data_IF_507190479723
#
_entry.id   IF_507190479723
#
_cell.length_a   1.000
_cell.length_b   1.000
_cell.length_c   1.000
_cell.angle_alpha   90.00
_cell.angle_beta   90.00
_cell.angle_gamma   90.00
#
_symmetry.space_group_name_H-M   'P 1'
#
loop_
_entity.id
_entity.type
_entity.pdbx_description
1 polymer ?
#
# COMPACT_ATOMS: atom_id res chain seq x y z
N UNK A 1 -41.36 13.17 12.42
CA UNK A 1 -40.65 14.43 11.58
C UNK A 1 -39.30 14.02 12.65
N UNK A 2 -38.53 13.35 12.44
CA UNK A 2 -36.92 13.59 13.24
C UNK A 2 -36.91 14.40 12.52
N UNK A 3 -35.76 15.67 13.22
CA UNK A 3 -35.24 16.47 12.74
C UNK A 3 -34.01 15.65 12.32
N UNK A 4 -33.64 15.43 10.84
CA UNK A 4 -32.34 14.97 10.46
C UNK A 4 -31.26 15.78 10.72
N UNK A 5 -30.14 15.34 11.08
CA UNK A 5 -28.80 16.16 12.48
C UNK A 5 -28.49 17.12 10.90
N UNK A 6 -28.35 17.86 10.30
CA UNK A 6 -27.76 18.22 9.30
C UNK A 6 -25.80 18.15 9.56
N UNK A 7 -25.03 17.90 9.12
CA UNK A 7 -23.60 17.39 8.92
C UNK A 7 -23.31 19.07 9.36
N UNK A 8 -22.25 19.06 10.75
CA UNK A 8 -21.62 19.92 11.04
C UNK A 8 -20.49 20.77 10.48
N UNK A 9 -19.67 19.25 10.09
CA UNK A 9 -17.84 19.52 9.71
C UNK A 9 -18.17 18.51 8.51
N UNK A 10 -16.96 19.07 7.74
CA UNK A 10 -16.71 18.23 6.16
C UNK A 10 -15.94 16.57 7.06
N UNK A 11 -16.14 16.44 5.72
CA UNK A 11 -15.89 14.38 6.12
C UNK A 11 -14.51 14.20 4.98
N UNK A 12 -13.58 13.78 5.92
CA UNK A 12 -12.47 13.31 5.19
C UNK A 12 -12.50 11.82 5.31
N UNK A 13 -12.58 11.16 4.16
CA UNK A 13 -12.60 9.69 3.48
C UNK A 13 -11.49 9.28 3.02
N UNK A 14 -10.68 8.36 3.85
CA UNK A 14 -9.51 7.16 3.17
C UNK A 14 -10.22 6.26 3.02
N UNK A 15 -10.41 5.78 1.86
CA UNK A 15 -10.34 4.43 1.34
C UNK A 15 -9.69 3.74 0.63
N UNK A 16 -8.99 2.49 1.90
CA UNK A 16 -7.89 1.75 1.01
C UNK A 16 -7.71 0.15 1.33
N UNK A 17 -7.56 -0.46 -0.05
CA UNK A 17 -7.72 -1.57 0.36
C UNK A 17 -6.57 -2.43 0.03
N UNK A 18 -6.14 -3.63 0.00
CA UNK A 18 -4.96 -4.77 0.08
C UNK A 18 -4.44 -4.97 0.97
N UNK A 19 -3.28 -5.59 0.89
CA UNK A 19 -2.61 -6.00 2.37
C UNK A 19 -1.83 -5.10 3.38
N UNK A 20 -1.07 -5.39 4.65
CA UNK A 20 -0.69 -4.23 4.97
C UNK A 20 0.20 -3.03 4.67
N UNK A 21 1.08 -3.27 4.15
CA UNK A 21 1.88 -2.42 3.04
C UNK A 21 1.15 -1.43 2.13
N UNK A 22 -0.17 -1.84 2.00
CA UNK A 22 -1.23 -0.92 1.02
C UNK A 22 -1.87 0.48 1.51
N UNK A 23 -2.59 -0.33 2.95
CA UNK A 23 -3.61 -0.04 3.99
C UNK A 23 -2.65 1.16 5.08
N UNK A 24 -1.95 0.65 5.82
CA UNK A 24 -1.28 1.24 6.85
C UNK A 24 -0.64 2.23 6.79
N UNK A 25 -0.02 2.84 5.13
CA UNK A 25 0.52 4.35 5.27
C UNK A 25 -0.45 5.19 5.06
N UNK A 26 -1.16 4.60 4.53
CA UNK A 26 -2.71 5.62 4.32
C UNK A 26 -3.51 5.91 5.54
N UNK A 27 -3.89 4.99 6.80
CA UNK A 27 -3.91 5.20 7.45
C UNK A 27 -2.94 6.09 8.55
N UNK A 28 -2.15 6.00 8.68
CA UNK A 28 -0.94 7.22 9.01
C UNK A 28 -1.59 8.58 8.47
N UNK A 29 -1.25 8.75 7.29
CA UNK A 29 -1.84 9.60 6.69
C UNK A 29 -3.31 10.02 7.19
N UNK A 30 -4.15 9.72 7.41
CA UNK A 30 -5.46 9.55 7.87
C UNK A 30 -5.46 10.37 9.21
N UNK A 31 -4.28 9.65 10.30
CA UNK A 31 -4.04 10.21 11.66
C UNK A 31 -3.51 11.28 11.50
N UNK A 32 -2.25 11.90 10.57
CA UNK A 32 -1.73 12.50 10.70
C UNK A 32 -2.82 14.07 10.29
N UNK A 33 -3.69 14.17 9.22
CA UNK A 33 -4.60 14.53 9.12
C UNK A 33 -5.32 15.32 9.95
N UNK A 34 -5.95 14.03 10.59
CA UNK A 34 -7.25 14.22 12.12
C UNK A 34 -6.81 14.84 12.97
N UNK A 35 -5.32 15.02 13.32
CA UNK A 35 -4.56 15.53 14.22
C UNK A 35 -4.59 16.90 13.96
N UNK A 36 -3.85 17.35 12.27
CA UNK A 36 -3.48 18.85 11.86
C UNK A 36 -5.04 19.34 11.50
N UNK A 37 -5.82 18.92 11.05
CA UNK A 37 -7.63 19.39 10.64
C UNK A 37 -8.26 18.93 11.47
N UNK A 38 -8.71 19.59 12.90
CA UNK A 38 -9.42 19.17 13.94
C UNK A 38 -10.95 19.60 13.51
N UNK A 39 -11.54 20.14 12.76
CA UNK A 39 -12.46 20.42 11.99
C UNK A 39 -13.11 19.62 10.98
N UNK A 40 -12.19 18.64 10.58
CA UNK A 40 -12.60 17.41 9.56
C UNK A 40 -13.38 16.37 10.89
N UNK A 41 -14.30 15.70 10.45
CA UNK A 41 -14.46 14.45 10.70
C UNK A 41 -13.64 13.03 10.20
N UNK A 42 -12.86 12.80 10.69
CA UNK A 42 -11.91 11.51 9.25
C UNK A 42 -12.62 10.05 9.96
N UNK A 43 -12.64 9.58 8.72
CA UNK A 43 -13.08 7.75 8.30
C UNK A 43 -12.09 7.00 7.62
N UNK A 44 -11.65 6.33 7.98
CA UNK A 44 -10.91 5.30 7.39
C UNK A 44 -11.75 3.93 6.99
N UNK A 45 -11.79 3.52 5.17
CA UNK A 45 -12.52 2.52 5.50
C UNK A 45 -11.58 1.81 4.63
N UNK A 46 -11.67 0.00 4.89
CA UNK A 46 -10.38 -0.65 4.87
C UNK A 46 -11.05 -2.23 5.08
N UNK A 47 -10.39 -3.13 4.45
CA UNK A 47 -10.86 -4.48 4.99
C UNK A 47 -11.07 -4.82 7.17
N UNK A 48 -11.66 -5.46 6.64
CA UNK A 48 -12.14 -6.45 8.15
C UNK A 48 -11.07 -6.64 8.91
N UNK A 49 -10.10 -7.46 7.89
CA UNK A 49 -8.95 -8.21 8.65
C UNK A 49 -8.06 -6.95 8.92
N UNK A 50 -8.06 -5.37 8.89
CA UNK A 50 -7.51 -4.95 9.33
C UNK A 50 -7.65 -4.12 10.58
N UNK A 51 -9.03 -4.81 11.55
CA UNK A 51 -9.14 -4.24 12.48
C UNK A 51 -8.42 -3.87 13.42
N UNK A 52 -7.24 -4.40 13.78
CA UNK A 52 -6.18 -4.27 14.75
C UNK A 52 -5.90 -2.45 14.27
N UNK A 53 -6.00 -2.08 13.40
CA UNK A 53 -6.10 -0.47 13.25
C UNK A 53 -6.74 -0.01 14.11
N UNK A 54 -7.85 -0.23 14.39
CA UNK A 54 -8.91 0.55 14.87
C UNK A 54 -8.47 1.18 16.46
N UNK A 55 -7.94 0.77 17.30
CA UNK A 55 -7.56 0.67 18.35
C UNK A 55 -6.79 2.73 18.17
N UNK A 56 -5.54 2.38 17.33
CA UNK A 56 -4.71 3.43 16.94
C UNK A 56 -5.65 4.51 15.72
N UNK A 57 -6.82 4.31 15.66
CA UNK A 57 -7.30 5.63 15.07
C UNK A 57 -8.21 5.87 16.09
N UNK A 58 -8.98 5.37 17.13
CA UNK A 58 -9.83 6.11 17.65
C UNK A 58 -8.58 6.61 18.52
N UNK A 59 -7.32 6.65 18.99
CA UNK A 59 -6.69 7.65 19.68
C UNK A 59 -6.62 8.44 19.07
N UNK A 60 -7.08 8.92 17.79
CA UNK A 60 -6.85 10.35 17.18
C UNK A 60 -7.97 11.11 16.73
N UNK A 61 -9.14 10.23 17.10
CA UNK A 61 -10.64 10.60 16.60
C UNK A 61 -10.80 10.00 14.98
N UNK A 62 -9.85 9.08 14.49
CA UNK A 62 -10.60 8.86 13.02
C UNK A 62 -11.55 7.44 13.56
N UNK A 63 -12.46 7.43 12.82
CA UNK A 63 -13.76 6.61 12.50
C UNK A 63 -13.12 5.20 11.56
N UNK A 64 -13.33 3.90 12.21
CA UNK A 64 -12.60 2.58 11.06
C UNK A 64 -14.27 2.52 10.89
N UNK A 65 -14.40 2.27 9.52
CA UNK A 65 -15.16 1.33 8.81
C UNK A 65 -14.81 -0.04 8.28
N UNK A 66 -15.06 -0.95 8.46
CA UNK A 66 -14.60 -2.42 8.04
C UNK A 66 -15.43 -2.61 6.65
N UNK A 67 -14.50 -3.40 5.87
CA UNK A 67 -15.66 -4.35 4.49
C UNK A 67 -15.26 -5.55 4.83
N UNK A 68 -15.81 -6.59 4.63
CA UNK A 68 -15.95 -8.00 4.79
C UNK A 68 -14.88 -8.76 4.17
N UNK A 69 -14.98 -8.23 2.76
CA UNK A 69 -13.74 -8.84 1.60
C UNK A 69 -12.04 -8.85 2.34
N UNK A 70 -12.03 -10.30 1.57
CA UNK A 70 -10.04 -10.22 1.98
C UNK A 70 -9.29 -9.56 1.46
N UNK A 71 -8.31 -9.30 1.87
CA UNK A 71 -6.93 -8.35 1.24
C UNK A 71 -6.72 -9.12 0.44
N UNK A 72 -6.68 -10.57 0.04
CA UNK A 72 -6.39 -11.19 -0.88
C UNK A 72 -7.03 -12.31 -0.89
N UNK A 73 -7.32 -12.30 -2.52
CA UNK A 73 -8.31 -13.89 -2.64
C UNK A 73 -7.22 -15.23 -2.78
N UNK A 74 -7.32 -15.82 -2.16
CA UNK A 74 -6.70 -17.00 -2.25
C UNK A 74 -7.01 -18.59 -2.98
N UNK A 75 -6.71 -19.12 -3.84
CA UNK A 75 -6.88 -19.77 -4.98
C UNK A 75 -7.68 -21.18 -4.24
N UNK A 76 -7.04 -21.29 -2.74
CA UNK A 76 -7.49 -22.18 -1.93
C UNK A 76 -9.20 -22.50 -2.14
N UNK A 77 -9.39 -23.84 -2.89
CA UNK A 77 -10.74 -24.41 -3.00
C UNK A 77 -11.09 -25.27 -1.48
N UNK A 78 -12.45 -24.37 -1.40
CA UNK A 78 -12.70 -24.77 0.28
C UNK A 78 -13.48 -26.15 -0.61
N UNK A 79 -12.92 -27.18 -0.15
CA UNK A 79 -13.54 -28.98 -0.18
C UNK A 79 -14.90 -28.74 1.03
N UNK A 80 -15.97 -28.24 -0.43
CA UNK A 80 -17.27 -28.55 0.19
C UNK A 80 -17.34 -30.31 0.28
N UNK A 81 -17.73 -30.64 1.27
CA UNK A 81 -17.93 -32.08 1.66
C UNK A 81 -19.32 -32.29 0.85
N UNK A 82 -20.09 -31.38 0.71
CA UNK A 82 -21.00 -31.84 0.07
C UNK A 82 -21.37 -32.30 -1.53
N UNK A 83 -19.99 -31.73 -2.47
CA UNK A 83 -20.03 -32.01 -3.85
C UNK A 83 -20.61 -31.12 -4.68
N UNK A 84 -20.52 -29.98 -4.55
CA UNK A 84 -20.93 -29.19 -5.29
C UNK A 84 -19.75 -28.34 -6.33
N UNK A 85 -20.10 -28.56 -7.39
CA UNK A 85 -19.26 -27.91 -8.36
C UNK A 85 -18.45 -26.61 -7.69
N UNK A 86 -17.15 -26.55 -8.25
CA UNK A 86 -16.45 -25.51 -7.63
C UNK A 86 -16.58 -24.55 -8.75
N UNK A 87 -16.94 -22.98 -8.32
CA UNK A 87 -17.03 -22.18 -9.69
C UNK A 87 -15.24 -22.02 -9.87
N UNK A 88 -15.82 -21.59 -11.28
CA UNK A 88 -14.19 -20.64 -12.15
C UNK A 88 -13.71 -19.77 -11.14
N UNK A 89 -12.13 -19.93 -10.85
CA UNK A 89 -11.54 -18.71 -10.09
C UNK A 89 -12.47 -16.87 -10.65
N UNK A 90 -12.66 -17.16 -12.09
CA UNK A 90 -12.45 -15.67 -12.64
C UNK A 90 -14.03 -15.75 -11.82
N UNK A 91 -14.98 -16.64 -11.95
CA UNK A 91 -16.46 -16.49 -11.44
C UNK A 91 -16.91 -15.68 -9.97
N UNK A 92 -15.89 -16.77 -9.05
CA UNK A 92 -15.41 -16.30 -7.60
C UNK A 92 -15.07 -14.46 -7.28
N UNK A 93 -13.71 -14.49 -8.26
CA UNK A 93 -13.62 -12.93 -8.12
C UNK A 93 -14.58 -12.39 -9.06
N UNK A 94 -15.15 -12.51 -9.67
CA UNK A 94 -16.82 -11.24 -9.98
C UNK A 94 -17.65 -11.31 -9.27
N UNK A 95 -17.93 -12.26 -8.23
CA UNK A 95 -18.75 -12.37 -7.43
C UNK A 95 -18.16 -11.47 -5.92
N UNK A 96 -16.83 -12.11 -5.89
CA UNK A 96 -16.52 -11.12 -4.35
C UNK A 96 -16.05 -9.73 -4.93
N UNK A 97 -16.17 -9.44 -5.99
CA UNK A 97 -15.65 -7.85 -6.31
C UNK A 97 -17.11 -7.10 -6.13
N UNK A 98 -17.93 -7.71 -6.71
CA UNK A 98 -19.26 -6.94 -7.23
C UNK A 98 -19.91 -6.89 -5.57
N UNK A 99 -19.74 -8.01 -4.23
CA UNK A 99 -20.41 -7.79 -2.98
C UNK A 99 -19.32 -6.83 -2.42
N UNK A 100 -18.01 -6.48 -2.37
CA UNK A 100 -17.02 -5.70 -2.34
C UNK A 100 -17.47 -4.40 -2.39
N UNK A 101 -17.75 -4.26 -4.02
CA UNK A 101 -17.86 -2.63 -4.11
C UNK A 101 -19.58 -2.44 -3.57
N UNK A 102 -20.64 -3.29 -3.62
CA UNK A 102 -22.05 -2.95 -2.67
C UNK A 102 -21.78 -2.66 -1.22
N UNK A 103 -21.03 -3.07 -0.45
CA UNK A 103 -20.81 -2.99 1.13
C UNK A 103 -20.03 -1.48 1.13
N UNK A 104 -19.12 -1.05 0.21
CA UNK A 104 -18.02 -0.04 0.07
C UNK A 104 -19.46 1.09 -0.51
N UNK A 105 -20.10 1.04 -1.06
CA UNK A 105 -21.43 2.19 -1.95
C UNK A 105 -22.43 1.85 -0.18
N UNK A 106 -23.17 1.12 0.43
CA UNK A 106 -23.17 1.48 1.73
C UNK A 106 -22.88 1.76 2.31
N UNK A 107 -21.54 1.92 2.71
CA UNK A 107 -20.44 2.69 3.78
C UNK A 107 -20.61 4.12 3.31
N UNK A 108 -19.99 4.41 2.17
CA UNK A 108 -20.13 5.80 1.36
C UNK A 108 -21.33 6.13 1.92
N UNK A 109 -22.59 6.06 0.89
CA UNK A 109 -23.91 6.40 1.54
C UNK A 109 -24.00 6.98 2.80
N UNK A 110 -23.91 6.16 3.77
CA UNK A 110 -24.15 6.08 4.84
C UNK A 110 -23.32 7.11 6.03
N UNK A 111 -22.11 8.22 4.73
CA UNK A 111 -21.46 9.27 5.39
C UNK A 111 -22.02 10.18 4.66
N UNK A 112 -22.12 10.60 3.08
CA UNK A 112 -22.31 11.35 2.10
C UNK A 112 -23.78 11.50 2.08
N UNK A 113 -24.56 10.43 2.17
CA UNK A 113 -26.30 10.34 1.80
C UNK A 113 -26.90 11.06 2.16
N UNK A 114 -26.63 11.34 3.95
CA UNK A 114 -27.63 12.30 4.75
C UNK A 114 -28.22 13.51 4.38
N UNK A 115 -27.19 14.18 3.46
CA UNK A 115 -27.46 15.83 2.96
C UNK A 115 -26.31 16.13 2.02
N UNK A 116 -26.50 16.99 0.88
CA UNK A 116 -25.96 17.59 0.69
C UNK A 116 -24.38 17.84 0.62
N UNK A 117 -23.39 17.64 0.29
CA UNK A 117 -21.53 17.34 0.04
C UNK A 117 -21.54 19.16 0.50
N UNK A 118 -20.29 19.19 1.71
CA UNK A 118 -19.88 20.32 1.91
C UNK A 118 -18.52 20.18 0.95
N UNK A 119 -18.30 21.93 0.70
CA UNK A 119 -16.87 22.01 0.14
C UNK A 119 -16.22 21.55 0.23
N UNK A 120 -15.87 21.32 1.63
CA UNK A 120 -14.17 20.61 2.41
C UNK A 120 -14.01 19.07 2.02
N UNK A 121 -15.15 18.46 1.83
CA UNK A 121 -15.47 17.07 1.42
C UNK A 121 -14.46 16.18 0.48
N UNK A 122 -13.90 15.03 0.79
CA UNK A 122 -12.97 14.63 0.08
C UNK A 122 -12.78 13.20 0.83
N UNK A 123 -12.50 12.11 -1.07
CA UNK A 123 -11.85 11.09 -0.69
C UNK A 123 -10.88 10.94 -0.97
N UNK A 124 -9.81 10.07 -0.18
CA UNK A 124 -8.37 9.67 -0.45
C UNK A 124 -8.66 8.07 -1.25
N UNK A 125 -8.32 7.98 -2.15
CA UNK A 125 -8.55 6.28 -2.28
C UNK A 125 -6.71 5.67 -2.98
N UNK A 126 -6.55 4.82 -2.60
CA UNK A 126 -5.43 3.67 -3.23
C UNK A 126 -5.59 3.11 -4.22
N UNK A 127 -4.69 2.38 -5.61
CA UNK A 127 -5.13 1.76 -6.49
C UNK A 127 -5.66 0.98 -6.37
N UNK A 128 -5.83 0.03 -5.49
CA UNK A 128 -6.82 -1.28 -4.83
C UNK A 128 -8.50 -0.49 -4.71
N UNK A 129 -8.87 0.83 -4.27
CA UNK A 129 -9.76 1.63 -4.12
C UNK A 129 -10.39 2.08 -5.14
N UNK A 130 -10.14 1.77 -6.11
CA UNK A 130 -11.23 2.73 -7.76
C UNK A 130 -12.16 2.83 -7.80
N UNK A 131 -12.59 2.03 -7.28
CA UNK A 131 -14.84 2.42 -6.90
C UNK A 131 -15.31 3.67 -6.27
N UNK A 132 -13.81 4.31 -5.38
CA UNK A 132 -14.08 5.37 -4.50
C UNK A 132 -13.94 7.01 -5.51
N UNK A 133 -13.16 6.41 -6.81
CA UNK A 133 -14.15 7.42 -7.99
C UNK A 133 -14.96 8.12 -8.58
N UNK A 134 -15.84 6.43 -8.90
CA UNK A 134 -16.94 6.62 -8.96
C UNK A 134 -18.11 6.82 -7.32
N UNK A 135 -17.50 6.88 -6.49
CA UNK A 135 -18.11 7.48 -5.46
C UNK A 135 -18.09 8.97 -5.34
N UNK A 136 -17.16 9.07 -5.71
CA UNK A 136 -16.66 10.84 -5.27
C UNK A 136 -17.39 11.23 -6.63
N UNK A 137 -17.76 11.10 -7.66
CA UNK A 137 -18.76 11.45 -8.53
C UNK A 137 -19.97 11.43 -8.09
N UNK A 138 -20.71 10.04 -7.92
CA UNK A 138 -22.22 10.12 -7.43
C UNK A 138 -22.20 11.15 -6.31
N UNK A 139 -21.71 11.29 -5.24
CA UNK A 139 -21.74 12.43 -4.02
C UNK A 139 -21.26 13.73 -4.51
N UNK A 140 -21.08 13.72 -4.99
CA UNK A 140 -19.88 15.30 -5.94
C UNK A 140 -19.06 16.14 -4.83
N UNK A 141 -17.92 14.96 -4.50
CA UNK A 141 -16.88 15.37 -3.58
C UNK A 141 -16.11 15.23 -4.52
N UNK A 142 -14.17 15.85 -4.07
CA UNK A 142 -12.92 15.85 -4.50
C UNK A 142 -12.64 14.25 -4.55
N UNK A 143 -11.73 14.16 -5.62
CA UNK A 143 -11.38 12.53 -5.14
C UNK A 143 -9.68 13.13 -5.17
N UNK A 144 -9.06 12.47 -4.40
CA UNK A 144 -7.43 12.26 -4.31
C UNK A 144 -6.61 10.62 -4.21
N UNK A 145 -6.00 10.62 -4.91
CA UNK A 145 -5.26 9.18 -4.94
C UNK A 145 -3.93 9.51 -3.99
N UNK A 146 -3.59 8.21 -3.27
CA UNK A 146 -2.22 7.92 -2.28
C UNK A 146 -1.80 6.27 -2.57
N UNK A 147 -0.70 6.85 -3.50
CA UNK A 147 0.53 5.14 -3.20
C UNK A 147 0.90 5.01 -2.50
N UNK A 148 1.67 4.38 -1.91
CA UNK A 148 2.63 4.01 -0.89
C UNK A 148 3.67 3.08 -1.84
N UNK A 149 4.02 3.12 -3.04
CA UNK A 149 3.81 2.06 -4.09
C UNK A 149 4.07 2.48 -5.37
N UNK A 150 4.53 2.29 -6.63
CA UNK A 150 4.89 2.89 -7.86
C UNK A 150 3.89 2.07 -8.36
N UNK A 151 2.95 3.07 -9.66
CA UNK A 151 1.78 2.15 -10.02
C UNK A 151 2.58 1.02 -10.63
N UNK A 152 1.62 -0.32 -10.09
CA UNK A 152 2.22 -0.99 -10.59
C UNK A 152 2.01 -1.65 -11.99
N UNK A 153 1.18 -0.92 -12.68
CA UNK A 153 0.40 -1.41 -14.01
C UNK A 153 0.37 -0.47 -14.73
N UNK A 154 1.02 -0.22 -15.81
CA UNK A 154 1.00 0.37 -17.29
C UNK A 154 -0.26 -0.15 -17.95
N UNK A 155 -0.85 1.25 -18.76
CA UNK A 155 -1.79 0.78 -19.68
C UNK A 155 -1.65 -0.39 -20.74
N UNK A 156 -2.04 -1.35 -21.65
CA UNK A 156 -1.77 -2.08 -22.41
C UNK A 156 -1.01 -0.89 -23.73
N UNK A 157 -0.32 -1.59 -24.13
CA UNK A 157 0.43 -0.42 -25.55
C UNK A 157 -1.01 -0.56 -26.75
N UNK A 158 -1.94 -1.70 -26.90
CA UNK A 158 -3.15 -1.31 -27.52
C UNK A 158 -4.32 -0.58 -27.13
N UNK A 159 -4.31 -0.27 -25.86
CA UNK A 159 -5.23 0.35 -25.32
C UNK A 159 -5.62 1.89 -25.62
N UNK A 160 -4.19 2.95 -25.93
CA UNK A 160 -4.74 4.27 -26.87
C UNK A 160 -5.71 4.02 -28.11
N UNK A 161 -4.91 2.88 -28.68
CA UNK A 161 -5.81 2.62 -30.48
C UNK A 161 -6.75 2.29 -29.98
N UNK A 162 -7.61 1.38 -29.00
CA UNK A 162 -8.57 1.16 -28.79
C UNK A 162 -9.48 1.97 -28.03
N UNK A 163 -9.39 2.79 -27.26
CA UNK A 163 -9.95 3.73 -26.61
C UNK A 163 -10.44 5.07 -28.08
N UNK A 164 -8.96 5.47 -28.78
CA UNK A 164 -9.42 6.35 -30.10
C UNK A 164 -10.42 5.78 -31.12
N UNK A 165 -10.34 4.79 -31.01
CA UNK A 165 -11.98 3.73 -32.25
C UNK A 165 -12.82 3.87 -31.50
N UNK A 166 -13.47 3.58 -30.08
CA UNK A 166 -14.59 3.42 -29.43
C UNK A 166 -15.05 4.69 -28.95
N UNK A 167 -14.01 5.63 -28.51
CA UNK A 167 -14.38 7.01 -27.59
C UNK A 167 -13.86 7.96 -28.43
N UNK A 168 -14.05 7.95 -29.90
CA UNK A 168 -13.32 8.96 -30.57
C UNK A 168 -13.25 10.55 -29.79
N UNK A 169 -14.32 10.90 -29.66
CA UNK A 169 -14.87 12.07 -29.15
C UNK A 169 -14.18 12.27 -27.36
N UNK A 170 -14.38 11.35 -26.54
CA UNK A 170 -13.76 11.22 -25.37
C UNK A 170 -12.41 11.81 -25.08
N UNK A 171 -11.78 10.76 -26.37
CA UNK A 171 -10.35 10.96 -26.55
C UNK A 171 -10.27 12.38 -27.34
N UNK A 172 -10.61 13.11 -27.79
CA UNK A 172 -10.51 14.45 -28.10
C UNK A 172 -10.45 15.44 -26.56
N UNK A 173 -11.73 15.23 -26.37
CA UNK A 173 -11.98 15.69 -25.10
C UNK A 173 -10.59 15.69 -23.93
N UNK A 174 -10.13 14.33 -23.66
CA UNK A 174 -9.36 14.31 -22.91
C UNK A 174 -7.77 14.48 -23.30
N UNK A 175 -7.58 14.86 -25.03
CA UNK A 175 -6.18 15.24 -25.28
C UNK A 175 -6.18 17.08 -25.46
N UNK A 176 -7.50 17.67 -25.45
CA UNK A 176 -7.68 18.95 -25.14
C UNK A 176 -7.71 19.92 -23.98
N UNK A 177 -7.58 19.12 -23.28
CA UNK A 177 -7.65 19.22 -21.88
C UNK A 177 -6.41 20.29 -21.77
N UNK A 178 -6.78 21.29 -20.57
CA UNK A 178 -5.16 21.98 -20.17
C UNK A 178 -4.51 21.43 -18.97
N UNK A 179 -3.24 21.48 -18.15
CA UNK A 179 -2.78 20.97 -17.94
C UNK A 179 -3.32 20.71 -16.73
N UNK A 180 -4.03 21.88 -15.91
CA UNK A 180 -4.62 21.92 -14.79
C UNK A 180 -6.23 20.87 -14.77
N UNK A 181 -6.41 20.40 -15.67
CA UNK A 181 -7.27 19.10 -16.03
C UNK A 181 -7.37 17.85 -16.35
N UNK A 182 -8.43 17.27 -15.65
CA UNK A 182 -8.15 15.88 -16.01
C UNK A 182 -7.38 15.69 -17.73
N UNK A 183 -6.41 14.91 -18.01
CA UNK A 183 -6.41 15.12 -19.36
C UNK A 183 -5.78 13.72 -19.73
N UNK A 184 -5.34 13.15 -21.14
CA UNK A 184 -4.85 12.05 -21.43
C UNK A 184 -3.78 11.62 -20.65
N UNK A 185 -2.95 12.55 -19.87
CA UNK A 185 -1.29 11.91 -19.24
C UNK A 185 -2.11 11.58 -18.19
N UNK A 186 -3.21 11.73 -17.49
CA UNK A 186 -4.00 11.41 -16.04
C UNK A 186 -4.15 10.12 -16.47
N UNK A 187 -5.20 9.47 -17.99
CA UNK A 187 -5.44 8.18 -18.44
C UNK A 187 -4.85 6.99 -18.32
N UNK A 188 -3.52 7.91 -18.89
CA UNK A 188 -2.43 6.54 -19.50
C UNK A 188 -1.40 6.31 -17.90
N UNK A 189 -1.70 7.35 -17.00
CA UNK A 189 -0.69 7.09 -15.99
C UNK A 189 -0.90 5.95 -14.94
N UNK A 190 -2.37 6.34 -14.61
CA UNK A 190 -3.17 5.56 -13.86
C UNK A 190 -4.77 5.60 -13.95
N UNK A 191 -5.33 5.97 -14.68
CA UNK A 191 -6.79 6.28 -15.02
C UNK A 191 -7.53 4.83 -15.69
N UNK A 192 -6.99 4.54 -16.52
CA UNK A 192 -7.04 3.66 -17.89
C UNK A 192 -7.92 2.22 -17.49
N UNK A 193 -7.94 1.20 -15.89
CA UNK A 193 -8.71 0.72 -15.14
C UNK A 193 -10.23 1.43 -15.66
N UNK A 194 -10.51 2.35 -15.03
CA UNK A 194 -11.98 2.97 -15.15
C UNK A 194 -12.79 2.52 -16.30
N UNK A 195 -11.71 2.87 -17.52
CA UNK A 195 -12.62 2.81 -18.87
C UNK A 195 -12.94 1.70 -19.19
N UNK A 196 -12.49 0.37 -18.52
CA UNK A 196 -12.07 -1.02 -19.25
C UNK A 196 -14.27 -1.53 -18.80
N UNK A 197 -14.60 -2.53 -19.62
CA UNK A 197 -15.90 -2.80 -19.64
C UNK A 197 -16.35 -2.95 -18.19
N UNK A 198 -16.02 -3.77 -17.55
CA UNK A 198 -15.75 -4.37 -16.16
C UNK A 198 -15.98 -3.43 -15.46
N UNK A 199 -15.80 -1.61 -15.32
CA UNK A 199 -15.89 -1.02 -14.47
C UNK A 199 -17.27 -0.41 -15.69
N UNK A 200 -17.51 -0.16 -16.44
CA UNK A 200 -18.53 0.56 -17.35
C UNK A 200 -19.96 0.14 -16.78
N UNK A 201 -20.12 -1.23 -16.84
CA UNK A 201 -21.23 -2.11 -16.50
C UNK A 201 -22.04 -2.45 -15.10
N UNK A 202 -20.67 -1.92 -14.37
CA UNK A 202 -20.89 -1.66 -12.59
C UNK A 202 -21.52 -0.19 -12.54
N UNK A 203 -20.96 0.49 -13.41
CA UNK A 203 -21.21 2.13 -12.91
C UNK A 203 -22.87 2.28 -13.43
N UNK A 204 -23.03 1.76 -14.62
CA UNK A 204 -24.35 1.93 -14.99
C UNK A 204 -25.31 0.91 -14.60
N UNK A 205 -25.55 -0.02 -14.30
CA UNK A 205 -26.30 -1.41 -13.68
C UNK A 205 -26.55 -0.99 -12.05
N UNK A 206 -25.41 -0.65 -11.31
CA UNK A 206 -25.33 -0.44 -9.77
C UNK A 206 -25.50 0.87 -9.53
N UNK A 207 -24.62 2.16 -9.87
CA UNK A 207 -24.59 3.62 -9.40
C UNK A 207 -25.50 3.99 -10.45
N UNK A 208 -26.35 3.70 -11.22
CA UNK A 208 -27.42 4.81 -12.78
C UNK A 208 -26.03 5.65 -13.00
N UNK A 209 -25.13 5.72 -13.43
CA UNK A 209 -24.23 6.61 -14.20
C UNK A 209 -23.73 6.26 -15.22
N UNK A 210 -23.00 7.07 -16.22
CA UNK A 210 -22.67 6.89 -17.05
C UNK A 210 -21.77 5.48 -17.48
N UNK A 211 -21.17 4.93 -18.29
CA UNK A 211 -20.54 3.56 -17.95
C UNK A 211 -18.86 4.36 -18.17
N UNK A 212 -18.69 5.21 -18.83
CA UNK A 212 -17.32 5.92 -19.20
C UNK A 212 -17.88 7.08 -18.07
N UNK A 213 -16.48 7.17 -17.51
CA UNK A 213 -16.33 8.72 -16.42
C UNK A 213 -16.28 10.05 -17.54
N UNK A 214 -16.44 11.03 -17.49
CA UNK A 214 -16.85 12.26 -17.97
C UNK A 214 -17.45 12.29 -19.21
N UNK A 215 -18.58 11.23 -19.37
CA UNK A 215 -19.39 11.65 -20.44
C UNK A 215 -20.89 11.56 -19.66
N UNK A 216 -21.88 12.33 -20.41
CA UNK A 216 -23.00 12.36 -19.85
C UNK A 216 -23.95 10.98 -20.17
N UNK A 217 -24.73 10.46 -19.04
CA UNK A 217 -25.54 9.31 -19.06
C UNK A 217 -26.09 9.22 -19.79
N UNK A 218 -27.07 10.68 -20.67
CA UNK A 218 -27.82 10.14 -21.14
C UNK A 218 -27.80 9.92 -23.09
N UNK A 219 -26.69 10.95 -23.00
CA UNK A 219 -26.11 11.00 -24.40
C UNK A 219 -24.36 10.80 -24.86
N UNK A 220 -23.97 10.01 -23.73
CA UNK A 220 -22.99 9.20 -23.73
C UNK A 220 -21.61 9.83 -24.50
N UNK A 221 -22.22 11.42 -24.90
CA UNK A 221 -20.79 12.01 -25.11
C UNK A 221 -20.14 12.81 -23.72
N UNK A 222 -18.86 13.13 -24.13
CA UNK A 222 -17.84 13.61 -23.18
C UNK A 222 -18.99 15.38 -22.76
N UNK A 223 -18.70 15.75 -21.45
CA UNK A 223 -18.79 16.62 -20.62
C UNK A 223 -17.83 18.16 -20.89
N UNK A 224 -17.99 18.65 -21.60
CA UNK A 224 -17.29 19.65 -22.33
C UNK A 224 -17.01 20.96 -21.40
N UNK A 225 -18.62 20.76 -20.89
CA UNK A 225 -18.63 22.46 -19.72
C UNK A 225 -18.19 21.60 -18.96
N UNK A 226 -17.87 20.97 -18.34
CA UNK A 226 -17.60 20.29 -17.00
C UNK A 226 -16.92 19.29 -17.08
N UNK A 227 -15.24 20.27 -16.99
CA UNK A 227 -13.93 19.84 -16.91
C UNK A 227 -13.37 19.71 -15.21
N UNK A 228 -13.31 18.14 -14.49
CA UNK A 228 -13.17 18.61 -13.34
C UNK A 228 -11.31 18.13 -13.89
N UNK A 229 -10.51 19.35 -12.28
CA UNK A 229 -9.14 19.52 -12.06
C UNK A 229 -8.62 18.12 -12.04
N UNK A 230 -7.06 17.53 -12.44
CA UNK A 230 -6.07 17.11 -12.66
C UNK A 230 -6.30 16.13 -10.96
N UNK A 231 -6.93 14.93 -10.76
CA UNK A 231 -6.59 14.75 -9.05
C UNK A 231 -4.79 14.80 -8.83
N UNK A 232 -5.37 15.58 -7.18
CA UNK A 232 -3.63 15.29 -6.65
C UNK A 232 -3.22 13.63 -6.55
N UNK A 233 -2.39 13.14 -7.03
CA UNK A 233 -1.67 11.91 -6.98
C UNK A 233 -0.52 11.85 -5.81
N UNK A 234 -0.70 11.66 -4.29
CA UNK A 234 0.46 10.91 -3.76
C UNK A 234 1.06 10.07 -3.86
N UNK A 235 2.29 10.14 -4.24
CA UNK A 235 3.21 9.07 -4.05
C UNK A 235 4.18 8.90 -2.64
N UNK A 236 4.04 7.60 -1.90
CA UNK A 236 4.76 7.58 -0.78
C UNK A 236 5.80 6.99 -1.07
N UNK A 237 6.97 6.92 -1.76
CA UNK A 237 8.68 6.39 -2.00
C UNK A 237 9.03 8.26 -2.31
N UNK A 238 10.43 7.77 -1.70
CA UNK A 238 11.90 8.82 -1.66
C UNK A 238 12.00 9.50 -3.75
N UNK A 239 12.21 10.79 -4.05
CA UNK A 239 12.84 10.86 -5.19
C UNK A 239 14.21 10.81 -5.43
N UNK A 240 14.70 10.26 -4.27
CA UNK A 240 16.73 9.93 -4.08
C UNK A 240 16.40 8.19 -4.81
N UNK A 241 15.40 7.28 -4.10
CA UNK A 241 14.88 6.27 -4.92
C UNK A 241 14.14 6.11 -6.36
N UNK A 242 13.30 7.02 -6.30
CA UNK A 242 12.44 6.62 -7.71
C UNK A 242 12.44 7.79 -8.53
N UNK A 243 13.11 7.18 -9.61
CA UNK A 243 12.68 8.67 -11.11
C UNK A 243 11.55 8.95 -11.26
N UNK A 244 11.42 10.53 -11.41
CA UNK A 244 10.19 10.73 -11.77
C UNK A 244 10.14 11.82 -12.82
N UNK A 245 9.86 10.90 -14.15
CA UNK A 245 10.07 11.34 -15.49
C UNK A 245 8.87 12.82 -15.25
N UNK A 246 9.17 13.72 -16.29
CA UNK A 246 8.59 15.15 -16.60
C UNK A 246 6.95 14.73 -17.46
N UNK A 247 7.25 13.65 -17.72
CA UNK A 247 5.95 13.39 -18.52
C UNK A 247 4.75 12.92 -17.64
N UNK A 248 5.03 12.49 -15.82
CA UNK A 248 3.63 12.63 -15.69
C UNK A 248 2.86 13.81 -15.51
N UNK A 249 1.69 13.24 -14.95
CA UNK A 249 0.88 14.76 -14.51
C UNK A 249 0.91 15.83 -13.59
N UNK A 250 0.48 17.11 -14.06
CA UNK A 250 0.93 18.03 -13.37
C UNK A 250 0.68 17.81 -11.86
N UNK A 251 -0.18 17.34 -11.15
CA UNK A 251 -0.59 17.12 -9.63
C UNK A 251 -0.11 16.06 -9.15
N UNK A 252 0.86 15.24 -9.85
CA UNK A 252 1.45 14.06 -9.05
C UNK A 252 3.03 14.83 -8.31
N UNK A 253 2.55 14.39 -6.34
CA UNK A 253 3.49 14.60 -5.92
C UNK A 253 4.42 13.45 -5.24
N UNK A 254 5.56 13.82 -4.76
CA UNK A 254 6.00 12.64 -4.81
C UNK A 254 6.53 13.15 -2.86
N UNK A 255 6.75 12.50 -1.98
CA UNK A 255 6.15 13.10 -0.49
C UNK A 255 7.31 12.26 0.48
N UNK A 256 7.91 11.41 0.26
CA UNK A 256 8.55 10.97 0.83
C UNK A 256 8.27 9.03 1.34
N UNK A 257 9.10 8.25 2.14
CA UNK A 257 8.27 7.33 2.03
C UNK A 257 7.49 7.66 3.14
N UNK A 258 6.77 6.82 3.56
CA UNK A 258 5.14 6.96 4.50
C UNK A 258 5.40 5.84 5.79
N UNK A 259 6.78 6.23 6.85
CA UNK A 259 6.82 5.03 7.77
C UNK A 259 6.00 5.49 8.25
N UNK A 260 5.11 4.41 9.27
CA UNK A 260 4.56 4.19 10.42
C UNK A 260 4.98 4.56 11.39
N UNK A 261 4.27 4.92 12.63
CA UNK A 261 4.62 5.34 14.26
C UNK A 261 4.91 4.40 14.76
N UNK A 262 6.04 4.64 15.26
CA UNK A 262 6.78 2.99 16.11
C UNK A 262 5.68 2.22 16.59
N UNK A 263 5.01 2.76 17.59
CA UNK A 263 3.60 2.57 17.90
C UNK A 263 2.70 1.08 17.75
N UNK A 264 2.82 1.40 16.25
CA UNK A 264 1.64 0.50 15.41
C UNK A 264 2.20 -0.49 14.64
N UNK A 265 4.08 -0.66 14.37
CA UNK A 265 4.92 -1.16 14.38
C UNK A 265 4.81 -3.07 15.15
N UNK A 266 4.21 -2.41 16.41
CA UNK A 266 4.03 -3.50 17.29
C UNK A 266 2.87 -4.23 17.56
N UNK A 267 2.41 -5.48 17.16
CA UNK A 267 1.25 -5.96 17.61
C UNK A 267 0.59 -6.21 19.28
N UNK A 268 1.67 -6.22 20.05
CA UNK A 268 1.85 -6.55 21.25
C UNK A 268 1.70 -5.13 22.17
N UNK A 269 0.66 -5.04 22.79
CA UNK A 269 -0.03 -3.87 23.82
C UNK A 269 1.04 -3.23 24.45
N UNK A 270 1.55 -4.55 25.51
CA UNK A 270 2.34 -4.28 26.04
C UNK A 270 3.81 -3.74 25.71
N UNK A 271 4.31 -4.30 24.36
CA UNK A 271 5.77 -4.20 24.29
C UNK A 271 5.50 -2.44 23.46
N UNK A 272 4.33 -1.89 23.23
CA UNK A 272 4.31 -0.99 22.45
C UNK A 272 4.12 0.49 23.44
N UNK A 273 3.53 0.62 24.87
CA UNK A 273 3.99 0.95 25.63
C UNK A 273 5.02 1.57 26.68
N UNK A 274 5.98 0.27 26.03
CA UNK A 274 7.05 0.63 26.31
C UNK A 274 8.56 1.09 25.33
N UNK A 275 7.96 1.03 24.00
CA UNK A 275 8.46 1.83 22.70
C UNK A 275 8.35 3.12 22.92
N UNK A 276 7.24 4.01 23.37
CA UNK A 276 6.64 5.50 23.91
C UNK A 276 7.76 5.78 25.25
N UNK A 277 8.26 4.47 25.80
CA UNK A 277 9.31 5.20 26.90
C UNK A 277 10.35 5.47 26.58
N UNK A 278 10.62 4.59 25.49
CA UNK A 278 12.30 4.94 24.85
C UNK A 278 12.67 6.08 24.41
N UNK A 279 11.48 6.26 23.48
CA UNK A 279 11.41 7.75 23.43
C UNK A 279 11.28 8.95 23.80
N UNK A 280 11.33 8.76 24.60
CA UNK A 280 11.81 9.77 25.74
C UNK A 280 12.99 9.89 26.37
N UNK A 281 13.45 9.26 26.48
CA UNK A 281 15.00 9.43 26.90
C UNK A 281 15.95 8.57 28.22
N UNK A 282 14.59 7.55 28.70
CA UNK A 282 14.70 7.05 30.13
C UNK A 282 15.85 5.95 29.97
N UNK A 283 17.21 5.81 30.99
CA UNK A 283 17.83 4.60 30.97
C UNK A 283 16.76 3.26 31.23
N UNK A 284 17.27 2.28 31.17
CA UNK A 284 16.18 1.18 31.29
C UNK A 284 16.61 0.37 32.77
N UNK A 285 15.21 -0.30 33.10
CA UNK A 285 15.37 -1.85 34.19
C UNK A 285 14.55 -2.75 33.28
N UNK A 286 15.27 -4.16 33.67
CA UNK A 286 15.40 -5.08 32.82
C UNK A 286 14.25 -6.20 32.00
N UNK A 287 13.04 -5.95 32.54
CA UNK A 287 12.00 -7.00 32.94
C UNK A 287 10.37 -6.12 32.22
N UNK A 288 10.44 -5.59 30.91
CA UNK A 288 9.04 -5.43 30.80
C UNK A 288 8.46 -5.94 28.78
N UNK A 289 9.58 -6.31 28.07
CA UNK A 289 9.06 -7.03 27.08
C UNK A 289 8.12 -8.26 27.40
N UNK A 290 7.27 -8.41 26.27
CA UNK A 290 6.42 -9.59 26.55
C UNK A 290 7.89 -10.79 25.93
N UNK A 291 7.08 -12.05 26.15
CA UNK A 291 7.92 -13.01 26.15
C UNK A 291 8.38 -13.54 24.69
N UNK A 292 8.18 -13.53 23.64
CA UNK A 292 8.08 -13.16 22.17
C UNK A 292 9.13 -12.24 22.29
N UNK A 293 9.24 -11.10 22.63
CA UNK A 293 10.04 -9.85 22.75
C UNK A 293 11.14 -10.22 23.30
N UNK A 294 11.12 -10.44 24.37
CA UNK A 294 12.44 -10.59 25.02
C UNK A 294 13.16 -12.05 24.67
N UNK A 295 13.04 -12.45 23.89
CA UNK A 295 13.78 -13.60 23.44
C UNK A 295 14.58 -13.57 22.23
N UNK A 296 13.51 -12.59 21.16
CA UNK A 296 14.55 -12.03 19.93
C UNK A 296 15.34 -10.85 20.34
N UNK A 297 15.40 -10.06 21.52
CA UNK A 297 15.88 -9.17 21.76
C UNK A 297 17.12 -9.90 22.49
N UNK A 298 17.30 -10.47 23.13
CA UNK A 298 18.55 -11.26 23.54
C UNK A 298 19.24 -12.27 21.99
N UNK A 299 18.73 -12.49 21.44
CA UNK A 299 19.26 -13.15 20.22
C UNK A 299 19.62 -12.43 19.42
N UNK A 300 19.44 -11.11 19.34
CA UNK A 300 19.63 -9.86 18.82
C UNK A 300 20.81 -9.58 19.62
N UNK A 301 20.77 -9.33 20.51
CA UNK A 301 22.20 -8.96 21.73
C UNK A 301 23.32 -10.32 21.79
N UNK A 302 22.99 -11.20 21.42
CA UNK A 302 23.92 -11.98 21.71
C UNK A 302 25.21 -11.94 20.81
N UNK A 303 26.32 -11.83 21.62
CA UNK A 303 27.66 -11.54 20.78
C UNK A 303 28.44 -12.55 19.37
N UNK A 304 27.52 -11.91 18.06
CA UNK A 304 28.45 -12.85 16.69
C UNK A 304 29.35 -12.24 16.58
N UNK A 305 30.16 -12.22 15.31
CA UNK A 305 31.06 -12.01 15.15
C UNK A 305 30.42 -10.45 13.78
N UNK A 306 29.45 -10.60 13.22
CA UNK A 306 28.79 -10.19 12.40
C UNK A 306 27.41 -9.96 12.67
N UNK A 307 26.13 -9.08 12.68
CA UNK A 307 25.03 -8.79 13.22
C UNK A 307 24.43 -9.95 12.23
N UNK A 308 23.04 -10.21 12.35
CA UNK A 308 22.35 -11.56 11.86
C UNK A 308 21.97 -10.92 10.46
N UNK A 309 21.48 -11.73 9.57
CA UNK A 309 20.76 -11.35 8.43
C UNK A 309 19.22 -11.45 8.68
N UNK A 310 18.37 -10.68 8.34
CA UNK A 310 17.13 -10.86 7.98
C UNK A 310 16.52 -11.68 6.49
N UNK A 311 15.63 -12.48 6.83
CA UNK A 311 14.59 -13.20 5.87
C UNK A 311 13.22 -13.20 6.12
N UNK A 312 12.60 -12.54 5.06
CA UNK A 312 11.07 -12.21 4.77
C UNK A 312 10.69 -12.25 3.60
N UNK A 313 10.71 -13.63 3.09
CA UNK A 313 9.78 -13.75 1.88
C UNK A 313 8.46 -13.81 1.49
N UNK A 314 7.61 -13.61 2.85
CA UNK A 314 5.89 -13.68 2.47
C UNK A 314 5.89 -12.05 2.36
N UNK A 315 4.98 -11.94 1.20
CA UNK A 315 4.25 -10.69 0.66
C UNK A 315 2.86 -10.74 1.34
N UNK A 316 2.11 -11.30 1.66
CA UNK A 316 0.92 -12.15 2.37
C UNK A 316 1.19 -12.73 3.32
N UNK A 317 0.76 -12.75 4.63
CA UNK A 317 0.70 -13.18 5.73
C UNK A 317 0.89 -15.23 5.78
N UNK A 318 0.47 -15.65 4.29
CA UNK A 318 0.57 -16.77 4.39
C UNK A 318 1.04 -17.33 2.70
N UNK A 319 2.05 -17.42 2.19
CA UNK A 319 2.05 -19.33 1.34
C UNK A 319 3.52 -19.45 0.47
N UNK A 320 3.98 -20.74 0.78
CA UNK A 320 4.29 -21.57 -0.32
C UNK A 320 6.12 -21.60 0.57
N UNK A 321 6.16 -23.10 0.71
CA UNK A 321 7.25 -23.88 1.59
C UNK A 321 8.38 -23.69 0.85
N UNK A 322 9.67 -23.37 2.01
CA UNK A 322 10.81 -24.12 2.03
C UNK A 322 11.08 -25.34 2.72
N UNK A 323 11.68 -26.02 1.95
CA UNK A 323 11.85 -27.95 2.12
C UNK A 323 12.25 -28.16 3.56
N UNK A 324 12.86 -27.69 4.05
CA UNK A 324 13.00 -27.40 5.70
C UNK A 324 12.60 -27.17 6.64
N UNK A 325 11.60 -26.72 6.72
CA UNK A 325 10.45 -26.07 8.12
C UNK A 325 11.34 -25.75 9.09
N UNK A 326 11.73 -26.99 9.57
CA UNK A 326 12.40 -26.73 10.82
C UNK A 326 13.69 -26.14 11.17
N UNK A 327 14.71 -25.36 9.36
CA UNK A 327 15.41 -24.19 9.44
C UNK A 327 15.05 -23.03 9.99
N UNK A 328 14.12 -23.00 9.49
CA UNK A 328 13.34 -21.53 9.52
C UNK A 328 12.83 -21.71 11.04
N UNK A 329 12.03 -22.56 11.03
CA UNK A 329 11.13 -22.54 12.65
C UNK A 329 12.06 -22.54 13.86
N UNK A 330 13.85 -23.04 13.59
CA UNK A 330 14.79 -23.07 14.80
C UNK A 330 15.19 -21.81 15.01
N UNK A 331 14.63 -20.68 14.03
CA UNK A 331 15.20 -19.12 13.64
C UNK A 331 13.87 -18.65 14.60
N UNK A 332 12.82 -18.87 14.56
CA UNK A 332 11.46 -18.53 15.07
C UNK A 332 11.19 -19.34 16.48
N UNK A 333 11.97 -20.60 16.88
CA UNK A 333 11.25 -20.97 18.26
C UNK A 333 11.82 -20.39 18.93
N UNK A 334 12.13 -19.06 19.03
CA UNK A 334 12.76 -18.53 20.27
C UNK A 334 11.82 -17.66 20.72
N UNK A 335 10.36 -17.35 20.02
CA UNK A 335 9.04 -16.68 20.01
C UNK A 335 8.10 -17.73 19.95
N UNK A 336 7.92 -17.44 21.46
CA UNK A 336 6.61 -18.47 21.59
C UNK A 336 5.18 -17.85 20.93
N UNK A 337 4.82 -18.37 19.86
CA UNK A 337 3.24 -18.72 20.16
C UNK A 337 2.09 -17.42 19.59
N UNK A 338 2.30 -16.61 19.29
CA UNK A 338 1.58 -15.34 18.90
C UNK A 338 1.71 -14.69 17.60
N UNK A 339 1.09 -14.39 16.81
CA UNK A 339 1.19 -13.18 15.65
C UNK A 339 1.79 -12.46 16.07
N UNK A 340 3.16 -12.11 16.66
CA UNK A 340 3.75 -11.07 16.81
C UNK A 340 4.89 -10.16 15.53
N UNK A 341 3.73 -9.21 15.12
CA UNK A 341 4.93 -8.20 14.03
C UNK A 341 6.15 -7.71 14.32
N UNK A 342 7.39 -7.97 14.41
CA UNK A 342 8.20 -6.96 14.46
C UNK A 342 8.47 -6.01 14.13
N UNK A 343 8.84 -4.58 14.54
CA UNK A 343 9.13 -3.48 13.63
C UNK A 343 10.09 -3.79 12.86
N UNK A 344 9.84 -3.66 11.44
CA UNK A 344 11.28 -3.65 10.87
C UNK A 344 12.27 -2.16 11.19
N UNK A 345 12.15 -1.29 11.91
CA UNK A 345 12.84 0.35 12.07
C UNK A 345 13.42 -0.31 13.58
N UNK A 346 12.70 -1.45 14.20
CA UNK A 346 13.90 -1.43 15.38
C UNK A 346 14.63 -2.70 14.94
N UNK A 347 14.08 -3.70 14.19
CA UNK A 347 14.88 -4.99 13.94
C UNK A 347 15.81 -4.75 12.96
N UNK A 348 15.63 -4.15 11.62
CA UNK A 348 16.47 -3.54 10.74
C UNK A 348 18.15 -3.27 11.33
N UNK A 349 17.88 -2.43 11.77
CA UNK A 349 18.73 -1.27 12.80
C UNK A 349 20.21 -2.44 12.97
N UNK A 350 19.57 -3.59 13.49
CA UNK A 350 20.25 -4.79 14.37
C UNK A 350 20.75 -5.56 13.33
N UNK A 351 20.48 -5.84 11.68
CA UNK A 351 20.44 -6.81 10.70
C UNK A 351 21.62 -6.33 10.27
N UNK A 352 22.31 -7.48 9.33
CA UNK A 352 23.79 -6.88 8.60
C UNK A 352 23.07 -7.11 7.15
N UNK A 353 22.51 -7.17 6.60
CA UNK A 353 21.51 -6.98 5.86
C UNK A 353 20.29 -7.97 5.93
N UNK A 354 19.38 -7.22 4.70
CA UNK A 354 17.81 -8.11 4.67
C UNK A 354 17.73 -9.12 3.55
N UNK A 355 17.02 -9.92 3.04
CA UNK A 355 16.20 -11.10 1.91
C UNK A 355 15.15 -11.14 2.10
N UNK A 356 14.48 -10.43 1.11
CA UNK A 356 13.11 -10.42 1.22
C UNK A 356 12.35 -10.39 -0.35
N UNK A 357 11.13 -10.06 -0.06
CA UNK A 357 9.96 -10.35 -1.28
C UNK A 357 10.62 -9.13 -2.63
N UNK A 358 10.75 -7.98 -1.95
CA UNK A 358 10.96 -6.78 -2.45
C UNK A 358 9.30 -5.83 -2.84
N UNK A 359 8.42 -6.22 -1.63
CA UNK A 359 7.05 -5.48 -0.93
C UNK A 359 7.81 -4.34 -0.88
N UNK A 360 6.76 -2.59 -1.33
CA UNK A 360 7.62 -1.62 -1.28
C UNK A 360 8.39 -1.22 -0.01
N UNK A 361 7.24 -1.30 0.92
CA UNK A 361 6.99 -0.94 3.17
C UNK A 361 8.77 -2.01 3.59
N UNK A 362 9.23 -3.22 3.40
CA UNK A 362 9.99 -3.78 3.69
C UNK A 362 11.24 -3.03 3.26
N UNK A 363 11.30 -3.13 1.53
CA UNK A 363 12.14 -1.94 0.44
C UNK A 363 12.56 -0.85 1.61
N UNK A 364 11.81 -0.03 2.06
CA UNK A 364 11.74 1.45 2.40
C UNK A 364 12.27 0.81 4.08
N UNK A 365 12.17 0.64 4.42
CA UNK A 365 12.73 -0.17 5.71
C UNK A 365 14.05 -0.54 5.62
N UNK A 366 14.44 -1.07 4.89
CA UNK A 366 15.90 -1.81 5.24
C UNK A 366 16.87 -0.22 4.51
N UNK A 367 16.11 0.50 3.18
CA UNK A 367 16.61 1.34 2.61
C UNK A 367 17.34 2.80 3.99
N UNK A 368 15.96 2.67 5.18
CA UNK A 368 16.02 3.51 6.10
C UNK A 368 16.98 3.00 7.21
N UNK A 369 16.85 1.56 7.44
CA UNK A 369 18.01 1.22 8.29
C UNK A 369 19.64 1.20 7.74
N UNK A 370 19.78 1.79 6.59
CA UNK A 370 21.14 1.89 5.79
C UNK A 370 21.56 0.58 5.54
N UNK A 371 20.86 -0.67 5.59
CA UNK A 371 21.22 -2.03 5.42
C UNK A 371 21.41 -2.69 4.06
N UNK A 372 22.53 -3.36 3.75
CA UNK A 372 22.15 -4.06 1.94
C UNK A 372 20.94 -5.04 1.88
N UNK A 373 20.32 -5.29 0.81
CA UNK A 373 19.30 -6.01 0.43
C UNK A 373 19.58 -7.25 -0.37
N UNK A 374 18.88 -8.29 -0.56
CA UNK A 374 18.72 -9.26 -1.40
C UNK A 374 17.14 -9.44 -1.81
N UNK A 375 16.73 -9.34 -3.06
CA UNK A 375 15.56 -9.29 -3.51
C UNK A 375 15.25 -10.12 -3.88
N UNK A 376 14.49 -11.38 -3.86
CA UNK A 376 13.86 -11.56 -4.58
C UNK A 376 11.92 -12.08 -5.62
N UNK A 377 11.43 -11.05 -6.00
CA UNK A 377 10.44 -10.50 -6.23
C UNK A 377 9.82 -11.74 -7.02
N UNK A 378 8.02 -11.64 -6.78
CA UNK A 378 7.43 -12.64 -7.16
C UNK A 378 5.70 -12.01 -7.89
N UNK A 379 5.92 -10.91 -7.56
CA UNK A 379 4.30 -10.08 -7.68
C UNK A 379 4.26 -8.58 -7.93
N UNK A 380 4.07 -8.06 -9.14
CA UNK A 380 3.22 -6.49 -9.43
C UNK A 380 4.73 -5.63 -8.98
N UNK A 381 4.73 -4.59 -8.13
CA UNK A 381 5.92 -3.41 -8.08
C UNK A 381 6.91 -4.48 -7.65
N UNK A 382 6.77 -5.99 -7.19
CA UNK A 382 8.14 -6.37 -6.37
C UNK A 382 9.28 -6.42 -7.59
N UNK A 383 9.44 -6.41 -8.69
CA UNK A 383 10.10 -6.57 -9.67
C UNK A 383 10.72 -5.08 -9.80
N UNK A 384 10.12 -4.22 -9.83
CA UNK A 384 10.39 -2.73 -10.40
C UNK A 384 11.31 -2.70 -8.75
N UNK A 385 11.36 -2.80 -7.93
CA UNK A 385 12.08 -2.96 -6.37
C UNK A 385 13.22 -3.61 -6.66
N UNK A 386 13.15 -4.59 -7.28
CA UNK A 386 14.08 -5.49 -6.74
C UNK A 386 14.98 -5.13 -7.94
N UNK A 387 15.14 -4.61 -8.99
CA UNK A 387 15.81 -4.14 -10.18
C UNK A 387 15.86 -2.63 -9.93
N UNK A 388 15.25 -1.42 -8.96
CA UNK A 388 15.89 -0.32 -8.75
C UNK A 388 16.72 0.11 -7.25
N UNK A 389 17.07 -1.46 -6.44
CA UNK A 389 17.81 -1.91 -5.43
C UNK A 389 18.98 -1.87 -5.93
N UNK A 390 19.32 -2.55 -7.25
CA UNK A 390 20.18 -2.99 -7.93
C UNK A 390 20.71 -2.17 -8.42
N UNK A 391 19.89 -0.64 -9.01
CA UNK A 391 20.64 0.30 -9.98
C UNK A 391 21.12 0.86 -9.10
N UNK A 392 20.44 1.21 -7.88
CA UNK A 392 20.72 2.34 -7.10
C UNK A 392 22.17 1.41 -6.08
N UNK A 393 22.57 0.52 -7.00
CA UNK A 393 23.88 -0.46 -5.97
C UNK A 393 23.74 -0.30 -4.61
N UNK A 394 22.61 -1.14 -3.53
CA UNK A 394 21.82 -1.15 -2.30
C UNK A 394 21.56 -2.65 -2.69
N UNK A 395 21.54 -3.37 -3.55
CA UNK A 395 21.70 -4.74 -3.41
C UNK A 395 22.49 -5.46 -4.63
N UNK A 396 22.70 -6.63 -4.98
CA UNK A 396 23.02 -7.35 -5.77
C UNK A 396 21.90 -7.64 -6.88
N UNK A 397 22.10 -8.49 -8.01
CA UNK A 397 21.11 -8.59 -9.01
C UNK A 397 19.90 -9.60 -8.11
N UNK A 398 18.98 -9.26 -8.38
CA UNK A 398 17.70 -9.72 -8.15
C UNK A 398 17.83 -11.44 -8.46
N UNK A 399 17.13 -12.27 -7.29
CA UNK A 399 17.02 -13.64 -7.32
C UNK A 399 15.94 -14.32 -8.08
N UNK A 400 15.68 -14.79 -9.06
CA UNK A 400 14.29 -15.90 -9.22
C UNK A 400 14.08 -16.19 -8.64
N UNK A 401 12.62 -16.74 -8.44
CA UNK A 401 12.00 -18.06 -7.52
C UNK A 401 12.44 -18.97 -7.52
N UNK A 402 13.12 -19.49 -8.68
CA UNK A 402 13.81 -20.74 -9.01
C UNK A 402 15.19 -20.64 -8.72
N UNK A 403 15.52 -19.89 -8.03
CA UNK A 403 17.27 -19.67 -7.04
C UNK A 403 16.50 -20.04 -5.60
N UNK A 404 15.09 -19.87 -5.50
CA UNK A 404 15.10 -20.15 -3.58
C UNK A 404 14.02 -20.95 -3.52
N UNK A 405 13.12 -21.51 -4.30
CA UNK A 405 12.49 -23.06 -4.80
C UNK A 405 12.58 -23.64 -5.85
N UNK A 406 13.61 -24.55 -5.29
CA UNK A 406 13.91 -25.55 -6.97
C UNK A 406 12.85 -26.29 -6.50
N UNK A 407 12.62 -26.79 -8.20
CA UNK A 407 10.91 -27.12 -8.74
C UNK A 407 11.61 -28.93 -8.25
N UNK A 408 12.79 -29.10 -8.31
CA UNK A 408 13.12 -30.52 -7.95
C UNK A 408 13.71 -30.68 -6.57
N UNK A 409 13.31 -32.29 -6.26
CA UNK A 409 14.03 -32.30 -5.11
C UNK A 409 15.59 -32.96 -5.04
N UNK A 410 16.69 -32.55 -5.91
CA UNK A 410 17.50 -33.36 -6.31
C UNK A 410 18.46 -32.68 -5.48
N UNK A 411 19.47 -33.01 -4.98
CA UNK A 411 20.90 -32.73 -3.67
C UNK A 411 21.37 -31.65 -4.26
N UNK A 412 21.99 -31.70 -6.00
CA UNK A 412 23.26 -31.00 -6.01
C UNK A 412 22.01 -29.46 -6.61
N UNK A 413 20.96 -29.64 -7.01
CA UNK A 413 20.02 -28.53 -7.14
C UNK A 413 19.82 -27.92 -6.07
N UNK A 414 19.69 -28.51 -4.61
CA UNK A 414 19.29 -27.92 -3.10
C UNK A 414 20.97 -27.28 -3.35
N UNK A 415 21.81 -28.04 -3.43
CA UNK A 415 23.48 -27.83 -3.34
C UNK A 415 23.78 -26.31 -3.92
N UNK A 416 23.09 -26.39 -5.76
CA UNK A 416 23.50 -24.88 -6.34
C UNK A 416 22.55 -23.70 -5.80
N UNK A 417 21.42 -23.97 -5.28
CA UNK A 417 20.62 -23.07 -4.42
C UNK A 417 21.15 -22.58 -3.67
N UNK A 418 21.60 -23.35 -2.17
CA UNK A 418 22.79 -22.55 -1.45
C UNK A 418 23.86 -22.11 -1.34
N UNK A 419 24.64 -22.68 -2.75
CA UNK A 419 26.10 -22.10 -2.94
C UNK A 419 25.16 -20.40 -3.54
N UNK A 420 24.62 -20.67 -4.47
CA UNK A 420 23.86 -19.25 -5.03
C UNK A 420 23.80 -18.05 -4.00
N UNK A 421 23.06 -18.69 -3.05
CA UNK A 421 22.22 -17.86 -1.84
C UNK A 421 23.35 -17.18 -0.68
N UNK A 422 24.91 -17.89 -0.80
CA UNK A 422 25.71 -17.82 0.31
C UNK A 422 26.46 -16.58 -1.09
N UNK A 423 26.71 -16.95 -2.13
CA UNK A 423 27.76 -15.66 -2.69
C UNK A 423 27.12 -14.37 -3.16
N UNK A 424 25.76 -14.64 -3.21
CA UNK A 424 24.57 -13.12 -3.51
C UNK A 424 24.67 -12.70 -1.98
N UNK A 425 24.12 -13.41 -0.60
CA UNK A 425 24.91 -12.76 0.49
C UNK A 425 25.89 -11.90 0.52
N UNK A 426 27.44 -12.88 0.35
CA UNK A 426 28.68 -12.31 0.28
C UNK A 426 28.65 -11.19 -0.35
N UNK A 427 27.76 -10.86 -1.63
CA UNK A 427 27.90 -10.04 -2.44
C UNK A 427 27.20 -8.18 -2.18
N UNK A 428 25.82 -8.71 -1.27
CA UNK A 428 25.29 -7.86 -0.72
C UNK A 428 25.92 -7.50 0.57
N UNK A 429 27.12 -7.90 1.40
CA UNK A 429 27.78 -7.50 2.20
C UNK A 429 29.10 -6.64 1.66
N UNK A 430 29.38 -6.61 1.09
CA UNK A 430 30.77 -5.97 0.28
C UNK A 430 30.82 -4.49 1.05
N UNK A 431 31.59 -3.92 0.87
CA UNK A 431 32.02 -2.68 1.43
C UNK A 431 31.02 -1.67 0.83
N UNK A 432 31.48 -1.61 -1.05
CA UNK A 432 30.54 -0.70 -1.67
C UNK A 432 29.12 -0.69 -1.83
N UNK A 433 28.48 -2.43 -1.48
CA UNK A 433 27.09 -1.92 -0.99
C UNK A 433 26.51 -1.33 0.02
N UNK A 434 27.38 -1.95 1.01
CA UNK A 434 26.90 -1.30 2.49
C UNK A 434 27.41 -0.13 2.50
N UNK A 435 28.03 0.75 2.11
CA UNK A 435 28.66 2.53 1.70
C UNK A 435 27.66 2.89 0.89
N UNK A 436 26.77 2.67 -0.05
CA UNK A 436 25.63 3.36 -0.33
C UNK A 436 24.68 2.97 -0.18
N UNK A 437 24.15 1.93 1.27
CA UNK A 437 23.10 2.16 1.61
C UNK A 437 23.04 2.47 2.98
N UNK A 438 23.66 3.34 3.53
CA UNK A 438 24.18 3.75 4.53
C UNK A 438 24.14 5.45 4.04
N UNK A 439 24.70 5.70 2.60
CA UNK A 439 24.50 6.88 1.94
C UNK A 439 22.97 7.40 1.79
N UNK A 440 22.58 6.32 1.05
CA UNK A 440 20.83 6.41 0.68
C UNK A 440 20.08 6.67 2.43
N UNK A 441 20.17 5.97 3.10
CA UNK A 441 19.88 5.89 4.31
C UNK A 441 19.94 7.55 4.53
N UNK A 442 20.53 8.05 5.12
CA UNK A 442 21.42 9.69 5.20
C UNK A 442 20.47 10.53 4.35
N UNK A 443 20.32 10.18 2.97
CA UNK A 443 19.00 11.04 2.37
C UNK A 443 17.71 10.75 2.80
N UNK A 444 16.98 9.79 2.74
CA UNK A 444 16.12 9.57 2.68
C UNK A 444 15.79 9.92 4.41
N UNK A 445 16.49 10.10 5.65
CA UNK A 445 16.32 10.12 6.87
C UNK A 445 15.73 11.32 6.94
N UNK A 446 16.23 12.43 5.91
CA UNK A 446 15.69 14.12 6.17
C UNK A 446 14.21 14.05 5.50
N UNK A 447 13.50 12.60 5.02
CA UNK A 447 12.74 13.34 4.69
C UNK A 447 11.24 13.32 5.42
N UNK A 448 10.10 13.68 5.80
CA UNK A 448 8.58 13.39 5.80
C UNK A 448 8.08 13.12 5.43
N UNK A 449 7.62 11.96 4.88
CA UNK A 449 6.53 11.49 3.58
C UNK A 449 5.45 11.75 4.69
N UNK A 450 5.03 11.51 5.76
CA UNK A 450 3.54 11.52 6.35
C UNK A 450 3.11 13.20 5.78
N UNK A 451 3.94 14.13 6.97
CA UNK A 451 3.97 15.23 6.71
C UNK A 451 3.85 15.79 5.54
N UNK A 452 4.40 15.81 4.28
CA UNK A 452 4.79 15.83 3.31
C UNK A 452 2.82 15.58 1.84
N UNK A 453 2.30 14.66 2.69
CA UNK A 453 1.46 13.92 2.10
C UNK A 453 0.47 15.00 2.63
N UNK A 454 -0.26 15.36 4.06
CA UNK A 454 -0.99 16.14 4.60
C UNK A 454 -0.63 17.77 4.18
N UNK A 455 0.48 17.78 3.65
CA UNK A 455 0.61 19.26 3.57
C UNK A 455 0.20 19.44 1.87
N UNK A 456 -0.09 19.06 1.06
CA UNK A 456 -0.17 18.60 -0.30
C UNK A 456 -2.08 18.77 -0.03
N UNK A 457 -2.52 17.66 0.88
CA UNK A 457 -3.96 17.63 0.81
C UNK A 457 -4.26 18.52 1.04
N UNK A 458 -4.14 19.97 2.00
CA UNK A 458 -4.40 20.66 2.77
C UNK A 458 -4.50 22.08 1.70
N UNK A 459 -3.24 21.70 0.86
CA UNK A 459 -3.05 22.92 -0.65
C UNK A 459 -4.42 22.35 -1.46
N UNK A 460 -4.40 21.34 -1.75
CA UNK A 460 -5.43 20.79 -2.52
C UNK A 460 -7.07 21.08 -2.22
N UNK A 461 -7.34 21.39 -0.96
CA UNK A 461 -8.83 21.56 -0.37
C UNK A 461 -8.75 23.18 0.19
N UNK A 462 -7.53 23.91 -0.03
CA UNK A 462 -7.41 25.22 0.04
C UNK A 462 -7.56 25.47 1.63
N UNK A 463 -6.96 24.64 2.75
CA UNK A 463 -6.79 24.80 4.07
C UNK A 463 -5.21 26.01 3.87
N UNK A 464 -5.29 26.77 4.88
CA UNK A 464 -4.41 27.41 4.95
C UNK A 464 -3.46 27.16 6.09
N UNK A 465 -1.89 27.40 6.05
CA UNK A 465 -0.87 26.76 6.87
C UNK A 465 -1.19 26.49 8.45
#
# INVERSE_FOLDING_TARGET
MEVESQRTKPVAVFMAFGTKGDVYPIAAIAVAFACDQRQYDVVLITHSAHENLRCHLAEQHVSYRPISSPPVLSIHQKHDPTGSVELPFSLQKRMFSSEHRQECYLVVESIFGSGPSMEGDFIVINFFALEGWSFAELFRVRCMVAAPYVVPYSAPSSFERHFKKELPLLYKYLKEADISKVCWKDVIHWMWPLFTEYWGSWRCDNLNMSPCPFTDPVTGLPTWHDRPPSPLLLYGFSKEVVECPGYWPAKVRVCGFWFLPNEWQFSCKQCCEISRIVSSGHLYTKDELCSAHVHLDYFLKTPMPMPPVFIGLSSIGSMGFLKNPQAFLRLLQTGHGDNSTIPYKWLFTRCAAAIHHGGSGTTAAALLAGIPQVVCPFLLDQFYWAERMFWLGVAPEPLKRSHLLPEESDEKIIQGAANLLSRVIHDALSPKIREHAVEISKRISLEDGVSNAVKYIKEEIGCSS
#
